data_IF_124473776623
#
_entry.id   IF_124473776623
#
_cell.length_a   1.000
_cell.length_b   1.000
_cell.length_c   1.000
_cell.angle_alpha   90.00
_cell.angle_beta   90.00
_cell.angle_gamma   90.00
#
_symmetry.space_group_name_H-M   'P 1'
#
loop_
_entity.id
_entity.type
_entity.pdbx_description
1 polymer ?
#
# COMPACT_ATOMS: atom_id res chain seq x y z
N UNK A 1 -11.82 -32.62 50.29
CA UNK A 1 -10.02 -32.31 49.54
C UNK A 1 -10.86 -31.53 48.10
N UNK A 2 -10.95 -29.97 48.34
CA UNK A 2 -11.35 -29.28 47.21
C UNK A 2 -9.57 -29.12 45.84
N UNK A 3 -9.67 -29.44 44.99
CA UNK A 3 -8.06 -29.05 44.25
C UNK A 3 -8.85 -28.11 43.63
N UNK A 4 -7.94 -26.73 43.99
CA UNK A 4 -7.79 -25.36 43.26
C UNK A 4 -7.07 -25.47 41.84
N UNK A 5 -7.95 -25.19 40.75
CA UNK A 5 -7.82 -25.30 39.36
C UNK A 5 -7.40 -23.51 39.44
N UNK A 6 -6.10 -23.32 38.80
CA UNK A 6 -5.30 -22.14 38.76
C UNK A 6 -5.12 -22.03 37.07
N UNK A 7 -6.08 -20.96 36.77
CA UNK A 7 -6.30 -21.31 35.62
C UNK A 7 -5.44 -19.19 34.81
N UNK A 8 -4.22 -19.86 34.54
CA UNK A 8 -2.94 -18.83 34.28
C UNK A 8 -3.49 -18.43 32.59
N UNK A 9 -4.15 -17.53 32.51
CA UNK A 9 -4.25 -16.73 31.01
C UNK A 9 -2.72 -15.96 30.76
N UNK A 10 -1.78 -16.79 29.77
CA UNK A 10 -0.59 -16.03 28.92
C UNK A 10 -1.36 -14.95 28.23
N UNK A 11 -1.21 -14.10 28.18
CA UNK A 11 -1.79 -12.88 27.02
C UNK A 11 -0.13 -13.40 26.13
N UNK A 12 -0.62 -14.04 25.24
CA UNK A 12 0.90 -14.24 24.10
C UNK A 12 0.23 -13.34 22.71
N UNK A 13 0.68 -12.04 22.61
CA UNK A 13 0.78 -10.79 21.73
C UNK A 13 1.16 -11.26 20.63
N UNK A 14 0.58 -11.91 19.61
CA UNK A 14 1.23 -12.24 18.54
C UNK A 14 1.28 -11.03 17.48
N UNK A 15 2.05 -10.72 17.21
CA UNK A 15 2.17 -9.47 16.59
C UNK A 15 2.23 -10.24 14.66
N UNK A 16 1.08 -9.13 14.34
CA UNK A 16 0.85 -10.31 12.42
C UNK A 16 1.89 -9.40 12.16
N UNK A 17 3.07 -10.06 12.32
CA UNK A 17 4.28 -10.04 11.89
C UNK A 17 4.64 -10.58 10.25
N UNK A 18 3.70 -11.52 9.77
CA UNK A 18 4.02 -12.14 8.43
C UNK A 18 3.37 -10.76 7.06
N UNK A 19 3.86 -9.96 7.60
CA UNK A 19 3.47 -8.96 6.00
C UNK A 19 4.83 -8.55 6.39
N UNK A 20 5.71 -8.93 5.09
CA UNK A 20 6.98 -8.58 4.59
C UNK A 20 8.26 -8.66 5.40
N UNK A 21 8.53 -9.27 6.59
CA UNK A 21 9.55 -9.70 7.14
C UNK A 21 10.85 -9.82 6.26
N UNK A 22 11.92 -9.84 6.44
CA UNK A 22 13.07 -9.98 5.81
C UNK A 22 13.45 -11.78 6.19
N UNK A 23 13.17 -12.21 5.05
CA UNK A 23 14.63 -13.56 5.40
C UNK A 23 15.69 -13.09 4.82
N UNK A 24 16.48 -12.92 5.60
CA UNK A 24 18.22 -12.79 5.29
C UNK A 24 18.31 -14.39 5.15
N UNK A 25 18.12 -15.31 4.06
CA UNK A 25 18.85 -16.47 3.70
C UNK A 25 18.09 -16.71 2.20
N UNK A 26 18.70 -15.98 1.33
CA UNK A 26 18.21 -16.66 -0.22
C UNK A 26 19.07 -15.98 -1.42
N UNK A 27 20.13 -16.38 -1.53
CA UNK A 27 21.18 -16.00 -2.83
C UNK A 27 20.35 -15.10 -3.64
N UNK A 28 21.13 -13.60 -4.07
CA UNK A 28 20.51 -12.47 -4.63
C UNK A 28 19.94 -13.08 -6.14
N UNK A 29 19.05 -12.62 -6.28
CA UNK A 29 18.54 -13.30 -8.29
C UNK A 29 20.15 -12.76 -8.66
N UNK A 30 20.52 -13.51 -9.89
CA UNK A 30 21.88 -13.00 -10.97
C UNK A 30 21.84 -11.43 -11.06
N UNK A 31 22.34 -10.37 -10.43
CA UNK A 31 22.50 -9.42 -11.20
C UNK A 31 22.49 -9.10 -12.77
N UNK A 32 22.05 -8.33 -13.40
CA UNK A 32 22.16 -7.75 -14.86
C UNK A 32 23.61 -8.01 -15.33
N UNK A 33 23.92 -9.00 -16.03
CA UNK A 33 25.30 -8.73 -16.68
C UNK A 33 26.05 -7.59 -17.22
N UNK A 34 27.04 -6.60 -16.73
CA UNK A 34 27.70 -5.62 -17.20
C UNK A 34 28.04 -5.81 -18.48
N UNK A 35 26.81 -4.94 -19.17
CA UNK A 35 27.24 -4.78 -20.56
C UNK A 35 28.81 -4.34 -20.64
N UNK A 36 29.59 -5.46 -21.69
CA UNK A 36 30.54 -4.87 -22.44
C UNK A 36 32.18 -5.19 -22.27
N UNK A 37 32.83 -6.37 -22.29
CA UNK A 37 34.40 -6.30 -22.11
C UNK A 37 34.25 -6.15 -23.67
N UNK A 38 35.32 -5.19 -24.42
CA UNK A 38 35.38 -5.07 -25.86
C UNK A 38 36.42 -5.77 -26.68
N UNK A 39 36.90 -6.62 -26.40
CA UNK A 39 37.68 -8.06 -26.98
C UNK A 39 37.37 -9.10 -27.08
N UNK A 40 36.51 -10.19 -27.98
CA UNK A 40 36.44 -11.52 -27.77
C UNK A 40 35.19 -11.87 -28.94
N UNK A 41 36.07 -11.88 -29.91
CA UNK A 41 35.55 -12.98 -30.93
C UNK A 41 35.57 -14.58 -30.45
N UNK A 42 34.03 -14.74 -30.67
CA UNK A 42 33.56 -16.45 -31.05
C UNK A 42 32.01 -16.49 -31.10
N UNK A 43 31.88 -16.93 -32.00
CA UNK A 43 30.57 -17.81 -32.31
C UNK A 43 29.35 -18.19 -31.89
N UNK A 44 28.56 -17.94 -32.01
CA UNK A 44 27.14 -18.52 -32.16
C UNK A 44 26.13 -19.55 -31.18
N UNK A 45 24.90 -19.08 -31.53
CA UNK A 45 23.60 -19.88 -30.56
C UNK A 45 22.33 -18.83 -30.04
N UNK A 46 21.61 -19.29 -31.07
CA UNK A 46 20.49 -18.50 -31.22
C UNK A 46 19.54 -19.29 -30.38
N UNK A 47 19.03 -17.99 -29.32
CA UNK A 47 18.06 -18.99 -27.85
C UNK A 47 16.70 -17.79 -28.56
N UNK A 48 15.85 -18.34 -28.77
CA UNK A 48 14.13 -18.51 -29.32
C UNK A 48 13.90 -18.66 -27.93
N UNK A 49 14.19 -17.87 -26.85
CA UNK A 49 13.52 -17.84 -25.42
C UNK A 49 12.37 -17.02 -25.38
N UNK A 50 11.10 -17.89 -25.51
CA UNK A 50 9.78 -17.48 -25.36
C UNK A 50 9.75 -17.08 -23.82
N UNK A 51 9.45 -15.86 -23.32
CA UNK A 51 9.25 -14.76 -22.21
C UNK A 51 8.11 -15.56 -21.84
N UNK A 52 8.63 -16.97 -20.74
CA UNK A 52 7.30 -16.97 -19.62
C UNK A 52 6.84 -16.24 -18.87
N UNK A 53 6.03 -15.69 -18.85
CA UNK A 53 5.07 -15.04 -18.09
C UNK A 53 5.62 -14.89 -16.89
N UNK A 54 5.82 -13.92 -16.49
CA UNK A 54 6.67 -13.13 -15.14
C UNK A 54 5.53 -13.85 -14.05
N UNK A 55 5.85 -14.78 -12.95
CA UNK A 55 5.23 -14.93 -11.78
C UNK A 55 4.48 -13.44 -11.47
N UNK A 56 3.69 -13.52 -10.69
CA UNK A 56 2.98 -12.28 -10.51
C UNK A 56 3.68 -11.91 -9.28
N UNK A 57 4.13 -10.58 -9.48
CA UNK A 57 5.14 -10.22 -8.61
C UNK A 57 4.50 -9.91 -7.06
N UNK A 58 5.07 -10.65 -5.79
CA UNK A 58 4.39 -10.15 -4.83
C UNK A 58 4.93 -8.42 -4.45
N UNK A 59 3.13 -8.15 -4.19
CA UNK A 59 3.21 -6.76 -3.97
C UNK A 59 4.52 -6.15 -2.69
N UNK A 60 4.46 -6.82 -1.57
CA UNK A 60 5.29 -6.44 -0.98
C UNK A 60 7.11 -5.92 -1.75
N UNK A 61 7.06 -7.18 -2.57
CA UNK A 61 8.60 -7.33 -3.03
C UNK A 61 8.56 -5.70 -4.45
N UNK A 62 7.79 -5.66 -4.86
CA UNK A 62 7.22 -4.74 -5.29
C UNK A 62 7.45 -3.31 -4.78
N UNK A 63 6.90 -3.13 -3.52
CA UNK A 63 7.02 -2.20 -2.65
C UNK A 63 8.63 -2.04 -2.35
N UNK A 64 9.32 -2.90 -2.15
CA UNK A 64 10.59 -2.96 -1.92
C UNK A 64 11.53 -2.38 -3.08
N UNK A 65 11.27 -3.05 -4.23
CA UNK A 65 12.05 -2.64 -5.20
C UNK A 65 11.54 -0.94 -5.48
N UNK A 66 10.46 -0.60 -5.32
CA UNK A 66 10.39 0.78 -6.00
C UNK A 66 11.19 1.53 -4.63
N UNK A 67 11.29 1.45 -3.46
CA UNK A 67 11.93 2.02 -2.08
C UNK A 67 13.51 1.87 -2.88
N UNK A 68 13.74 1.13 -3.77
CA UNK A 68 15.44 1.34 -4.02
C UNK A 68 15.76 2.39 -5.07
N UNK A 69 14.17 2.74 -5.82
CA UNK A 69 14.37 3.44 -7.22
C UNK A 69 14.48 5.09 -6.43
N UNK A 70 15.60 5.36 -7.17
CA UNK A 70 15.61 7.23 -6.58
C UNK A 70 14.97 8.07 -6.98
N UNK A 71 13.89 7.96 -8.20
CA UNK A 71 13.17 8.93 -8.25
C UNK A 71 12.26 8.55 -7.44
N UNK A 72 11.38 7.80 -6.99
CA UNK A 72 10.54 7.36 -6.21
C UNK A 72 11.18 7.92 -5.10
N UNK A 73 12.66 7.76 -4.23
CA UNK A 73 12.97 8.35 -2.83
C UNK A 73 12.99 9.95 -3.04
N UNK A 74 13.15 10.35 -3.93
CA UNK A 74 13.62 11.89 -4.26
C UNK A 74 12.21 12.66 -4.20
N UNK A 75 11.29 12.04 -4.76
CA UNK A 75 9.57 12.39 -4.62
C UNK A 75 9.02 12.15 -3.04
N UNK A 76 9.06 10.90 -2.45
CA UNK A 76 8.67 11.15 -1.27
C UNK A 76 9.46 11.91 0.30
N UNK A 77 11.04 11.89 -0.05
CA UNK A 77 11.70 13.01 0.60
C UNK A 77 11.44 14.66 0.57
N UNK A 78 10.53 15.24 -1.00
CA UNK A 78 10.22 16.17 -0.72
C UNK A 78 8.96 16.61 -0.69
N UNK A 79 8.10 15.68 0.00
CA UNK A 79 6.91 15.35 0.03
C UNK A 79 6.80 15.56 1.68
N UNK A 80 7.23 14.23 2.17
CA UNK A 80 7.54 14.32 3.64
C UNK A 80 8.15 14.85 5.05
N UNK A 81 7.95 16.12 5.08
CA UNK A 81 8.17 16.68 5.87
C UNK A 81 7.71 17.92 6.21
N UNK A 82 7.38 18.47 7.58
CA UNK A 82 6.30 19.11 8.39
C UNK A 82 6.02 20.31 7.46
N UNK A 83 6.91 21.20 7.19
CA UNK A 83 6.53 22.19 6.07
C UNK A 83 5.78 21.79 4.85
N UNK A 84 5.58 20.80 4.61
CA UNK A 84 4.71 20.05 3.64
C UNK A 84 3.43 20.16 4.30
N UNK A 85 3.40 19.54 5.11
CA UNK A 85 1.91 19.06 5.79
C UNK A 85 1.53 20.66 6.33
N UNK A 86 1.81 21.47 6.51
CA UNK A 86 1.51 22.93 7.27
C UNK A 86 1.06 23.95 6.06
N UNK A 87 1.19 23.16 4.77
CA UNK A 87 0.57 24.63 3.72
C UNK A 87 -0.39 24.46 3.48
N UNK A 88 -1.36 25.50 3.04
CA UNK A 88 -2.44 25.97 2.57
C UNK A 88 -3.33 24.72 1.24
N UNK A 89 -1.94 24.31 0.80
CA UNK A 89 -2.57 23.62 -0.90
C UNK A 89 -2.06 22.05 -1.00
N UNK A 90 -2.85 21.25 -1.17
CA UNK A 90 -1.86 19.54 -1.41
C UNK A 90 -1.45 19.90 -2.26
N UNK A 91 -0.38 18.88 -2.44
CA UNK A 91 0.36 18.81 -3.66
C UNK A 91 1.14 17.15 -3.80
N UNK A 92 1.72 17.07 -5.12
CA UNK A 92 1.96 15.95 -5.33
C UNK A 92 2.39 15.15 -6.61
N UNK A 93 3.05 14.11 -7.23
CA UNK A 93 2.98 13.57 -8.41
C UNK A 93 2.46 12.69 -8.55
N UNK A 94 2.41 11.86 -10.17
CA UNK A 94 2.32 11.57 -11.14
C UNK A 94 2.97 10.91 -11.27
N UNK A 95 3.03 9.69 -11.63
CA UNK A 95 4.67 8.48 -11.62
C UNK A 95 4.18 8.68 -13.74
N UNK A 96 4.68 8.38 -14.58
CA UNK A 96 4.41 8.04 -15.78
C UNK A 96 5.45 7.54 -16.57
N UNK A 97 5.07 6.53 -18.06
CA UNK A 97 5.60 5.32 -18.27
C UNK A 97 6.98 6.25 -19.17
N UNK A 98 8.16 5.63 -19.56
CA UNK A 98 9.59 6.22 -20.35
C UNK A 98 10.51 5.41 -19.95
N UNK A 99 11.33 5.73 -21.17
CA UNK A 99 13.01 5.09 -20.74
C UNK A 99 13.27 5.45 -19.41
N UNK A 100 12.89 6.14 -18.81
CA UNK A 100 13.04 5.69 -17.14
C UNK A 100 11.32 6.85 -17.09
N UNK A 101 11.48 6.21 -15.47
CA UNK A 101 9.77 7.23 -15.09
C UNK A 101 10.20 8.47 -15.10
N UNK A 102 8.88 8.81 -15.14
CA UNK A 102 8.88 10.77 -15.22
C UNK A 102 8.22 10.89 -14.38
N UNK A 103 7.80 12.15 -13.62
CA UNK A 103 7.37 12.61 -12.38
C UNK A 103 6.93 14.00 -12.83
N UNK A 104 5.82 13.93 -13.07
CA UNK A 104 4.83 15.04 -13.27
C UNK A 104 3.98 16.08 -12.15
N UNK A 105 4.05 16.83 -11.77
CA UNK A 105 2.76 17.48 -10.58
C UNK A 105 1.66 17.11 -10.86
N UNK A 106 0.99 16.71 -9.58
CA UNK A 106 -0.68 17.16 -10.13
C UNK A 106 -1.21 18.52 -9.87
N UNK A 107 -2.18 18.33 -10.71
CA UNK A 107 -2.66 19.77 -10.65
C UNK A 107 -3.50 20.14 -9.69
N UNK A 108 -3.51 21.39 -9.24
CA UNK A 108 -3.98 21.69 -7.58
C UNK A 108 -5.51 22.09 -8.61
N UNK A 109 -6.74 21.96 -8.17
CA UNK A 109 -8.18 22.55 -8.25
C UNK A 109 -8.46 22.87 -7.18
N UNK A 110 -8.61 22.76 -6.25
CA UNK A 110 -8.81 23.31 -4.83
C UNK A 110 -7.43 23.40 -3.59
N UNK A 111 -7.40 23.15 -2.96
CA UNK A 111 -6.88 23.46 -1.33
C UNK A 111 -6.16 22.09 -0.73
N UNK A 112 -7.53 21.12 -1.10
CA UNK A 112 -7.68 19.85 -0.73
C UNK A 112 -7.98 18.78 -2.20
N UNK A 113 -8.03 19.38 -3.43
CA UNK A 113 -8.56 18.25 -4.52
C UNK A 113 -7.24 18.67 -5.52
N UNK A 114 -6.74 17.41 -5.94
CA UNK A 114 -5.61 16.82 -6.94
C UNK A 114 -6.20 16.58 -8.00
N UNK A 115 -5.55 16.51 -9.08
CA UNK A 115 -5.81 16.08 -10.29
C UNK A 115 -4.79 15.55 -11.09
N UNK A 116 -4.66 14.25 -11.85
CA UNK A 116 -4.29 13.90 -12.54
C UNK A 116 -4.14 14.44 -13.56
N UNK A 117 -2.54 14.87 -13.77
CA UNK A 117 -2.56 15.56 -15.44
C UNK A 117 -2.87 14.56 -16.71
N UNK A 118 -3.66 15.36 -17.83
CA UNK A 118 -3.48 14.78 -19.03
C UNK A 118 -2.88 13.79 -19.54
N UNK A 119 -3.72 12.68 -20.13
CA UNK A 119 -2.99 11.25 -20.88
C UNK A 119 -3.27 9.92 -19.77
N UNK A 120 -2.85 9.19 -20.26
CA UNK A 120 -2.58 7.28 -20.22
C UNK A 120 -1.58 6.96 -19.75
N UNK A 121 -0.76 7.63 -19.64
CA UNK A 121 0.26 7.22 -19.23
C UNK A 121 1.14 7.20 -18.03
N UNK A 122 0.06 7.51 -17.27
CA UNK A 122 0.38 7.42 -15.38
C UNK A 122 0.16 6.48 -15.13
N UNK A 123 0.91 5.47 -14.09
CA UNK A 123 0.98 3.75 -13.74
C UNK A 123 0.90 4.40 -12.08
N UNK A 124 0.98 5.42 -11.56
CA UNK A 124 1.02 6.00 -10.11
C UNK A 124 0.81 7.11 -9.85
N UNK A 125 0.73 7.67 -8.18
CA UNK A 125 0.56 9.18 -7.59
C UNK A 125 1.08 8.69 -6.25
N UNK A 126 1.85 9.74 -5.98
CA UNK A 126 1.60 10.15 -4.84
C UNK A 126 1.38 11.72 -4.15
N UNK A 127 0.84 11.79 -3.42
CA UNK A 127 0.18 13.05 -2.42
C UNK A 127 0.35 13.28 -0.90
N UNK A 128 0.43 14.57 -0.91
CA UNK A 128 0.13 14.67 0.74
C UNK A 128 -1.28 15.15 1.14
N UNK A 129 -1.62 14.67 2.36
CA UNK A 129 -2.50 15.21 3.42
C UNK A 129 -2.20 16.41 4.25
N UNK A 130 -2.77 17.55 4.07
CA UNK A 130 -2.41 18.74 5.36
C UNK A 130 -3.10 18.53 6.37
N UNK A 131 -2.07 18.98 7.35
CA UNK A 131 -2.54 18.70 9.30
C UNK A 131 -3.34 19.83 9.74
N UNK A 132 -4.43 19.94 8.36
CA UNK A 132 -5.80 20.76 8.73
C UNK A 132 -6.51 20.00 9.92
N UNK A 133 -7.83 21.08 10.83
CA UNK A 133 -8.19 20.38 11.56
C UNK A 133 -9.41 19.57 11.24
N UNK A 134 -9.68 18.07 11.30
CA UNK A 134 -10.70 17.75 10.78
C UNK A 134 -10.07 17.09 9.53
N UNK A 135 -8.89 17.26 9.23
CA UNK A 135 -8.52 16.50 7.69
C UNK A 135 -8.12 14.82 7.87
N UNK A 136 -8.34 13.91 7.37
CA UNK A 136 -8.51 12.41 6.89
C UNK A 136 -7.02 11.73 6.76
N UNK A 137 -6.50 12.13 7.18
CA UNK A 137 -5.05 11.16 7.34
C UNK A 137 -5.08 9.39 6.89
N UNK A 138 -5.37 9.42 5.65
CA UNK A 138 -5.70 8.29 5.19
C UNK A 138 -6.48 8.67 3.55
N UNK A 139 -6.19 7.58 2.56
CA UNK A 139 -6.73 7.77 1.17
C UNK A 139 -8.40 8.27 1.22
N UNK A 140 -9.03 8.63 0.43
CA UNK A 140 -10.44 9.23 0.45
C UNK A 140 -11.27 8.16 -0.75
N UNK A 141 -12.15 8.05 -0.94
CA UNK A 141 -12.84 7.66 -1.89
C UNK A 141 -12.42 7.86 -3.25
N UNK A 142 -11.76 9.44 -3.57
CA UNK A 142 -11.67 9.70 -4.89
C UNK A 142 -9.71 8.99 -4.99
N UNK A 143 -9.37 9.21 -4.11
CA UNK A 143 -8.15 8.67 -4.61
C UNK A 143 -8.20 6.88 -5.11
N UNK A 144 -8.96 6.00 -4.08
CA UNK A 144 -9.19 5.05 -4.51
C UNK A 144 -9.68 4.97 -5.99
N UNK A 145 -10.96 5.57 -6.22
CA UNK A 145 -11.66 5.73 -7.70
C UNK A 145 -10.48 6.38 -8.53
N UNK A 146 -9.51 7.11 -8.58
CA UNK A 146 -8.26 7.71 -9.01
C UNK A 146 -7.38 6.62 -10.00
N UNK A 147 -6.92 5.84 -8.22
CA UNK A 147 -6.07 4.87 -8.61
C UNK A 147 -6.37 4.08 -9.41
N UNK A 148 -7.55 3.41 -8.89
CA UNK A 148 -7.72 2.31 -9.83
C UNK A 148 -8.79 2.52 -12.06
N UNK A 149 -9.26 3.69 -11.82
CA UNK A 149 -9.33 3.99 -12.99
C UNK A 149 -8.03 4.52 -13.73
N UNK A 150 -7.45 5.49 -13.18
CA UNK A 150 -6.66 5.79 -13.87
C UNK A 150 -5.52 5.27 -13.43
N UNK A 151 -4.61 5.02 -12.95
CA UNK A 151 -3.59 3.87 -12.64
C UNK A 151 -3.41 2.80 -13.66
N UNK A 152 -4.49 1.97 -12.12
CA UNK A 152 -4.15 0.37 -13.07
C UNK A 152 -4.71 0.07 -14.00
N UNK A 153 -5.72 1.33 -14.69
CA UNK A 153 -6.08 0.53 -16.20
C UNK A 153 -4.99 1.16 -17.16
N UNK A 154 -4.17 2.19 -17.02
CA UNK A 154 -3.19 2.69 -17.73
C UNK A 154 -2.36 1.39 -17.71
N UNK A 155 -1.90 1.21 -16.13
CA UNK A 155 -0.74 -0.02 -16.33
C UNK A 155 -1.09 -1.33 -17.25
N UNK A 156 -2.45 -1.85 -16.90
CA UNK A 156 -3.05 -2.54 -17.61
C UNK A 156 -2.64 -2.59 -19.04
N UNK A 157 -2.73 -1.25 -19.65
CA UNK A 157 -2.87 -0.66 -21.21
C UNK A 157 -1.42 -0.97 -21.58
N UNK A 158 -0.46 -0.12 -21.13
CA UNK A 158 1.07 0.17 -21.19
C UNK A 158 1.77 -0.71 -20.56
N UNK A 159 2.03 -1.07 -19.39
CA UNK A 159 2.75 -2.41 -18.80
C UNK A 159 2.64 -3.44 -18.23
N UNK A 160 2.76 -3.82 -16.92
CA UNK A 160 1.95 -4.27 -15.99
C UNK A 160 1.22 -3.40 -14.90
N UNK A 161 0.19 -4.30 -14.58
CA UNK A 161 -0.78 -3.55 -13.26
C UNK A 161 -0.26 -3.86 -12.13
N UNK A 162 0.70 -4.62 -11.66
CA UNK A 162 1.30 -4.69 -10.41
C UNK A 162 2.27 -3.58 -10.33
N UNK A 163 2.31 -2.84 -11.21
CA UNK A 163 3.55 -1.46 -11.44
C UNK A 163 2.56 -0.07 -10.95
N UNK A 164 1.51 -0.61 -10.84
CA UNK A 164 0.43 0.33 -10.39
C UNK A 164 0.41 0.58 -8.80
N UNK A 165 0.21 1.63 -8.33
CA UNK A 165 0.18 2.28 -6.91
C UNK A 165 -0.21 3.69 -6.69
N UNK A 166 -0.78 4.11 -5.62
CA UNK A 166 -1.07 5.30 -5.21
C UNK A 166 -0.50 5.49 -3.42
N UNK A 167 -0.09 7.03 -3.67
CA UNK A 167 0.56 6.85 -2.30
C UNK A 167 -0.06 8.09 -1.53
N UNK A 168 -0.21 8.04 -0.39
CA UNK A 168 -0.75 9.34 0.73
C UNK A 168 0.01 8.99 1.67
N UNK A 169 1.08 10.71 1.85
CA UNK A 169 2.07 10.66 2.72
C UNK A 169 1.30 12.00 4.03
N UNK A 170 1.26 11.77 4.84
CA UNK A 170 0.53 12.55 6.35
C UNK A 170 1.38 12.47 7.41
N UNK A 171 1.23 13.44 8.19
CA UNK A 171 2.03 13.34 9.46
C UNK A 171 1.56 12.51 10.46
N UNK A 172 0.96 11.46 10.54
CA UNK A 172 0.25 10.43 10.77
C UNK A 172 0.63 8.87 10.22
N UNK A 173 1.03 8.69 9.30
CA UNK A 173 1.44 7.83 8.56
C UNK A 173 1.29 7.53 6.97
N UNK A 174 2.19 7.20 6.24
CA UNK A 174 2.31 7.19 4.81
C UNK A 174 1.76 5.54 4.56
N UNK A 175 0.96 5.41 3.62
CA UNK A 175 0.18 4.81 3.03
C UNK A 175 0.16 4.54 1.13
N UNK A 176 -0.03 3.22 1.12
CA UNK A 176 0.08 2.89 -0.26
C UNK A 176 -0.94 1.82 -0.94
N UNK A 177 -2.15 1.96 -1.68
CA UNK A 177 -2.72 1.30 -2.39
C UNK A 177 -1.42 0.74 -3.61
N UNK A 178 -1.98 -0.66 -3.60
CA UNK A 178 -1.65 -1.73 -4.89
C UNK A 178 -2.61 -2.67 -5.30
N UNK A 179 -2.28 -3.21 -6.59
CA UNK A 179 -3.49 -3.61 -6.84
C UNK A 179 -2.65 -5.30 -8.16
N UNK A 180 -2.84 -6.05 -7.61
CA UNK A 180 -2.48 -8.00 -7.92
C UNK A 180 -3.77 -8.12 -7.80
N UNK A 181 -5.09 -7.77 -8.86
CA UNK A 181 -5.76 -8.79 -9.13
C UNK A 181 -5.78 -8.60 -11.00
N UNK A 182 -6.85 -9.16 -11.30
CA UNK A 182 -6.83 -9.54 -12.53
C UNK A 182 -7.47 -8.11 -13.54
N UNK A 183 -7.77 -6.89 -13.05
CA UNK A 183 -8.64 -5.61 -13.94
C UNK A 183 -10.07 -5.67 -14.20
N UNK A 184 -10.64 -7.17 -13.61
CA UNK A 184 -12.09 -7.39 -13.58
C UNK A 184 -12.52 -7.22 -13.16
N UNK A 185 -12.81 -5.25 -12.32
CA UNK A 185 -13.90 -4.80 -11.91
C UNK A 185 -14.44 -3.62 -12.70
N UNK A 186 -15.46 -3.38 -12.20
CA UNK A 186 -16.64 -2.01 -13.18
C UNK A 186 -16.27 -0.40 -11.81
N UNK A 187 -16.26 0.30 -12.41
CA UNK A 187 -16.46 1.13 -11.42
C UNK A 187 -17.71 2.20 -12.39
N UNK A 188 -17.97 1.92 -12.90
CA UNK A 188 -19.18 2.70 -13.24
C UNK A 188 -20.46 2.89 -12.21
N UNK A 189 -21.08 4.23 -12.07
CA UNK A 189 -22.12 4.57 -11.23
C UNK A 189 -21.78 4.39 -9.47
N UNK A 190 -20.66 3.80 -9.76
CA UNK A 190 -20.08 3.35 -7.96
C UNK A 190 -19.33 4.27 -7.34
N UNK A 191 -19.17 5.43 -7.56
CA UNK A 191 -17.94 6.90 -7.04
C UNK A 191 -18.88 6.96 -5.56
N UNK A 192 -20.55 7.64 -5.58
CA UNK A 192 -21.23 7.62 -5.15
C UNK A 192 -21.84 7.49 -3.92
N UNK A 193 -21.96 6.05 -4.36
CA UNK A 193 -22.23 4.77 -3.40
C UNK A 193 -20.58 5.01 -2.18
N UNK A 194 -19.63 4.79 -3.04
CA UNK A 194 -18.32 4.76 -2.09
C UNK A 194 -18.07 5.86 -1.26
N UNK A 195 -18.53 7.12 -2.02
CA UNK A 195 -18.32 8.40 -1.03
C UNK A 195 -19.37 8.41 0.19
N UNK A 196 -20.95 8.18 -0.37
CA UNK A 196 -21.91 8.01 0.64
C UNK A 196 -21.34 6.89 2.03
N UNK A 197 -20.97 5.84 1.23
CA UNK A 197 -20.58 4.64 2.54
C UNK A 197 -19.34 5.24 3.16
N UNK A 198 -18.46 5.61 3.20
CA UNK A 198 -17.58 6.12 3.60
C UNK A 198 -17.67 7.28 4.47
N UNK A 199 -18.82 8.47 3.90
CA UNK A 199 -18.97 9.19 4.79
C UNK A 199 -19.45 9.18 6.18
N UNK A 200 -20.41 8.35 5.53
CA UNK A 200 -21.17 8.00 7.14
C UNK A 200 -20.49 7.49 7.83
N UNK A 201 -19.65 6.24 7.83
CA UNK A 201 -18.62 5.69 8.33
C UNK A 201 -17.97 6.77 9.12
N UNK A 202 -17.12 7.98 8.46
CA UNK A 202 -16.60 8.86 9.39
C UNK A 202 -17.34 9.69 9.64
N UNK A 203 -18.49 10.39 9.77
CA UNK A 203 -19.80 11.09 10.56
C UNK A 203 -19.55 10.13 12.05
N UNK A 204 -20.12 8.92 11.81
CA UNK A 204 -20.05 7.91 12.96
C UNK A 204 -18.72 8.21 14.06
N UNK A 205 -18.08 8.22 13.72
CA UNK A 205 -16.77 8.58 14.88
C UNK A 205 -16.64 9.73 14.95
N UNK A 206 -17.20 11.08 14.55
CA UNK A 206 -17.91 12.48 14.78
C UNK A 206 -18.43 12.24 15.66
N UNK A 207 -19.49 11.95 15.46
CA UNK A 207 -20.74 12.05 16.70
C UNK A 207 -20.42 11.07 17.50
N UNK A 208 -19.35 9.47 17.79
CA UNK A 208 -18.93 8.76 18.99
C UNK A 208 -18.08 9.79 19.43
N UNK A 209 -17.72 10.74 19.10
CA UNK A 209 -16.21 11.22 19.83
C UNK A 209 -15.17 9.98 19.74
N UNK A 210 -14.80 9.43 18.58
CA UNK A 210 -14.04 8.43 18.98
C UNK A 210 -13.04 8.87 17.12
N UNK A 211 -12.83 10.15 16.70
CA UNK A 211 -12.29 10.14 15.34
C UNK A 211 -10.42 10.08 15.88
N UNK A 212 -10.10 8.97 16.11
CA UNK A 212 -8.33 8.70 16.09
C UNK A 212 -7.90 8.25 14.95
N UNK A 213 -6.89 8.54 14.55
CA UNK A 213 -5.97 7.77 13.91
C UNK A 213 -6.21 6.21 13.70
N UNK A 214 -6.57 5.27 14.49
CA UNK A 214 -6.48 4.05 14.60
C UNK A 214 -7.84 3.71 14.49
N UNK A 215 -9.02 4.25 14.82
CA UNK A 215 -10.37 4.17 14.13
C UNK A 215 -10.57 4.87 12.54
N UNK A 216 -9.63 5.73 11.96
CA UNK A 216 -9.65 6.17 10.52
C UNK A 216 -9.14 4.73 9.96
N UNK A 217 -8.11 4.22 10.23
CA UNK A 217 -7.57 3.22 9.47
C UNK A 217 -8.25 2.11 9.49
N UNK A 218 -9.16 1.55 10.65
CA UNK A 218 -10.13 0.68 10.61
C UNK A 218 -11.45 0.83 9.81
N UNK A 219 -11.89 2.05 9.87
CA UNK A 219 -13.19 2.68 9.01
C UNK A 219 -12.36 2.41 7.34
N UNK A 220 -11.52 2.49 6.98
CA UNK A 220 -10.92 2.99 6.05
C UNK A 220 -10.73 1.44 5.48
N UNK A 221 -10.43 0.95 5.97
CA UNK A 221 -10.09 -0.86 5.33
C UNK A 221 -11.18 -1.69 5.46
N UNK A 222 -12.50 -1.54 6.56
CA UNK A 222 -13.90 -1.85 6.04
C UNK A 222 -14.64 -1.45 4.74
N UNK A 223 -14.47 0.06 4.21
CA UNK A 223 -14.54 0.70 3.44
C UNK A 223 -14.43 -0.14 2.50
N UNK A 224 -12.94 -0.52 2.09
CA UNK A 224 -12.16 -1.36 1.23
C UNK A 224 -12.56 -2.70 0.76
N UNK A 225 -12.78 -3.48 2.04
CA UNK A 225 -13.56 -4.54 2.16
C UNK A 225 -15.02 -4.75 2.38
N UNK A 226 -15.61 -4.05 2.65
CA UNK A 226 -17.10 -4.15 2.45
C UNK A 226 -17.61 -3.40 1.39
N UNK A 227 -17.43 -2.47 1.06
CA UNK A 227 -17.82 -1.07 -0.04
C UNK A 227 -17.08 -1.61 -1.59
N UNK A 228 -15.83 -1.40 -1.68
CA UNK A 228 -15.64 -1.68 -2.70
C UNK A 228 -14.93 -2.94 -2.84
N UNK A 229 -14.56 -3.27 -2.40
CA UNK A 229 -14.90 -5.15 -2.67
C UNK A 229 -13.90 -5.70 -3.94
N UNK A 230 -13.16 -4.81 -4.15
CA UNK A 230 -12.65 -5.38 -5.38
C UNK A 230 -11.44 -6.95 -5.37
N UNK A 231 -11.25 -7.43 -5.56
CA UNK A 231 -10.34 -8.70 -5.43
C UNK A 231 -9.15 -8.32 -5.64
N UNK A 232 -7.71 -8.36 -4.98
CA UNK A 232 -6.36 -7.38 -5.46
C UNK A 232 -6.17 -6.20 -5.16
N UNK A 233 -7.22 -5.40 -4.59
CA UNK A 233 -7.07 -3.97 -3.82
C UNK A 233 -6.50 -4.03 -2.92
N UNK A 234 -5.11 -3.71 -2.55
CA UNK A 234 -4.56 -3.92 -1.11
C UNK A 234 -4.05 -2.36 -0.82
N UNK A 235 -3.85 -2.25 0.31
CA UNK A 235 -3.37 -0.85 1.00
C UNK A 235 -2.42 -1.04 2.05
N UNK A 236 -1.33 -0.52 2.18
CA UNK A 236 -0.31 -1.24 2.93
C UNK A 236 -0.06 0.47 3.90
N UNK A 237 0.68 0.23 5.11
CA UNK A 237 0.99 1.21 5.69
C UNK A 237 2.42 0.85 5.68
N UNK A 238 3.30 2.51 5.61
CA UNK A 238 4.47 2.26 4.91
C UNK A 238 5.19 3.09 6.39
N UNK A 239 6.22 2.33 6.80
CA UNK A 239 6.96 2.52 8.25
C UNK A 239 7.76 4.01 7.15
N UNK A 240 7.91 5.58 8.40
CA UNK A 240 8.41 6.74 7.99
C UNK A 240 10.24 6.01 7.88
N UNK A 241 9.82 5.46 8.91
CA UNK A 241 11.76 5.49 8.94
C UNK A 241 12.79 4.60 8.14
N UNK A 242 12.03 3.03 8.52
CA UNK A 242 12.51 2.31 7.38
C UNK A 242 11.93 2.35 5.82
N UNK A 243 10.52 2.91 5.81
CA UNK A 243 10.19 2.90 4.48
C UNK A 243 9.30 1.95 3.95
N UNK A 244 9.97 0.97 5.06
CA UNK A 244 8.95 -0.56 4.87
C UNK A 244 7.65 -0.76 4.86
N UNK A 245 7.36 -1.31 4.36
CA UNK A 245 5.32 -1.72 4.47
C UNK A 245 5.55 -2.36 5.99
N UNK A 246 5.03 -1.81 6.47
CA UNK A 246 4.43 -2.52 7.92
C UNK A 246 3.27 -3.09 8.29
N UNK A 247 2.24 -3.31 7.84
CA UNK A 247 1.10 -3.48 7.99
C UNK A 247 0.15 -3.91 6.31
N UNK A 248 -0.64 -4.87 6.10
CA UNK A 248 -1.06 -4.63 5.01
C UNK A 248 -2.85 -4.89 5.87
N UNK A 249 -3.61 -3.36 5.83
CA UNK A 249 -4.22 -3.34 6.37
C UNK A 249 -5.73 -4.15 6.21
N UNK A 250 -5.90 -4.70 4.72
CA UNK A 250 -6.72 -5.16 3.71
C UNK A 250 -7.18 -6.77 4.91
N UNK A 251 -6.17 -7.02 5.29
CA UNK A 251 -5.66 -8.83 5.74
C UNK A 251 -5.90 -9.04 6.79
N UNK A 252 -6.51 -8.17 7.66
CA UNK A 252 -6.63 -8.14 8.95
C UNK A 252 -8.23 -8.54 9.42
N UNK A 253 -8.59 -10.00 9.17
CA UNK A 253 -8.79 -10.93 10.42
C UNK A 253 -7.82 -10.74 11.71
N UNK A 254 -8.89 -10.24 12.39
CA UNK A 254 -7.50 -9.58 13.62
C UNK A 254 -8.35 -11.37 15.00
N UNK A 255 -7.94 -12.19 14.58
CA UNK A 255 -8.35 -13.75 15.04
C UNK A 255 -7.08 -13.70 16.31
N UNK A 256 -8.45 -13.18 16.95
CA UNK A 256 -7.22 -13.44 18.51
C UNK A 256 -7.94 -14.79 18.72
N UNK A 257 -7.27 -16.09 18.69
CA UNK A 257 -7.19 -17.04 19.01
C UNK A 257 -6.63 -17.61 20.50
N UNK A 258 -7.99 -17.65 21.18
CA UNK A 258 -7.27 -17.87 22.51
C UNK A 258 -6.83 -19.77 22.70
N UNK A 259 -5.72 -20.11 22.81
CA UNK A 259 -5.08 -21.32 23.18
C UNK A 259 -5.73 -21.82 24.83
N UNK A 260 -6.73 -22.37 25.24
CA UNK A 260 -6.58 -22.81 26.47
C UNK A 260 -5.60 -24.39 26.72
N UNK A 261 -4.73 -23.93 27.75
CA UNK A 261 -3.90 -25.02 28.15
C UNK A 261 -4.36 -25.91 29.31
N UNK A 262 -5.04 -26.59 29.70
CA UNK A 262 -4.55 -27.46 31.13
C UNK A 262 -3.84 -28.10 31.37
N UNK A 263 -3.51 -27.11 32.34
CA UNK A 263 -1.80 -28.02 33.34
C UNK A 263 -2.20 -29.07 34.25
N UNK A 264 -2.34 -29.55 34.10
CA UNK A 264 -2.33 -30.92 35.17
C UNK A 264 -0.95 -30.85 35.84
N UNK A 265 -0.85 -30.56 37.20
CA UNK A 265 0.60 -30.50 37.84
C UNK A 265 0.57 -31.55 38.88
N UNK A 266 0.79 -32.37 38.36
CA UNK A 266 1.34 -33.48 38.98
C UNK A 266 2.57 -33.10 40.10
N UNK A 267 2.63 -32.88 41.22
CA UNK A 267 4.00 -32.01 41.97
C UNK A 267 3.58 -33.77 42.94
N UNK A 268 4.57 -34.84 42.88
CA UNK A 268 5.16 -35.69 43.65
C UNK A 268 6.13 -34.77 44.41
N UNK A 269 5.75 -34.62 46.00
CA UNK A 269 6.40 -34.54 47.28
C UNK A 269 7.83 -34.86 46.89
#
# INVERSE_FOLDING_TARGET
MQVLSIIIIHKKVFSSQQICEWKTSGTPPKGLNPIGDPNGDGSGGGDTGFEYPEPPQNPCEKIKAQKTDQGYKDKVSELDHDSIFQKNTETGFAAAYGPQTNYERLKIITDDKLKMPEGNKYFAYIHVHLDKEGAIKIFSPADVHTFLLKCVRNAKEKGNMSDAYAMVITSQGNYMLKYSGNGGYTLAGQYSTWKESYDRKYLELIENNKLTQENIEKIFTQFLKETINISGLEVYKIDKTTGNPSINLNTTEKTILYTLYHVHNNILI
#
